data_IF_292419491087
#
_entry.id   IF_292419491087
#
_cell.length_a   1.000
_cell.length_b   1.000
_cell.length_c   1.000
_cell.angle_alpha   90.00
_cell.angle_beta   90.00
_cell.angle_gamma   90.00
#
_symmetry.space_group_name_H-M   'P 1'
#
loop_
_entity.id
_entity.type
_entity.pdbx_description
1 polymer ?
#
# COMPACT_ATOMS: atom_id res chain seq x y z
N UNK A 1 15.83 1.21 -0.82
CA UNK A 1 15.06 1.10 0.03
C UNK A 1 15.28 1.21 1.66
N UNK A 2 14.99 2.24 2.73
CA UNK A 2 15.48 2.19 4.03
C UNK A 2 14.74 2.35 4.78
N UNK A 3 14.67 2.69 5.99
CA UNK A 3 13.19 3.27 7.20
C UNK A 3 13.84 4.31 8.11
N UNK A 4 12.57 4.69 8.38
CA UNK A 4 12.48 6.13 9.40
C UNK A 4 11.96 5.47 10.68
N UNK A 5 12.04 5.99 11.70
CA UNK A 5 11.17 5.94 13.11
C UNK A 5 11.29 4.62 13.30
N UNK A 6 12.79 4.23 13.38
CA UNK A 6 13.00 2.73 14.41
C UNK A 6 13.18 3.30 15.29
N UNK A 7 13.10 2.10 16.13
CA UNK A 7 13.64 1.85 17.54
C UNK A 7 14.88 1.45 17.86
N UNK A 8 15.43 1.68 18.74
CA UNK A 8 17.09 1.82 18.72
C UNK A 8 17.55 0.02 18.84
N UNK A 9 18.44 0.18 17.78
CA UNK A 9 18.79 -1.49 17.19
C UNK A 9 18.03 -1.98 16.25
N UNK A 10 16.89 -1.59 15.57
CA UNK A 10 16.22 -2.12 14.28
C UNK A 10 16.36 -1.72 13.48
N UNK A 11 16.22 -2.69 12.18
CA UNK A 11 16.44 -1.96 11.17
C UNK A 11 15.67 -2.72 9.80
N UNK A 12 14.98 -2.32 8.69
CA UNK A 12 14.42 -2.42 7.65
C UNK A 12 14.57 -3.89 7.60
N UNK A 13 13.17 -4.28 7.54
CA UNK A 13 13.05 -5.92 6.80
C UNK A 13 12.06 -6.32 5.78
N UNK A 14 12.47 -6.49 4.78
CA UNK A 14 11.50 -7.10 3.39
C UNK A 14 11.68 -8.96 3.74
N UNK A 15 10.73 -9.13 3.61
CA UNK A 15 10.61 -10.64 3.78
C UNK A 15 9.39 -10.64 2.42
N UNK A 16 9.29 -12.56 2.74
CA UNK A 16 8.22 -13.26 1.79
C UNK A 16 8.14 -14.80 2.80
N UNK A 17 6.85 -15.13 2.41
CA UNK A 17 6.32 -16.55 2.71
C UNK A 17 6.77 -17.57 1.51
N UNK A 18 7.12 -16.95 0.66
CA UNK A 18 7.60 -18.09 -0.57
C UNK A 18 9.23 -18.81 -0.12
N UNK A 19 9.05 -20.24 -1.15
CA UNK A 19 10.33 -20.64 -0.90
C UNK A 19 10.74 -21.06 -2.41
N UNK A 20 9.85 -20.15 -3.00
CA UNK A 20 10.36 -20.13 -4.52
C UNK A 20 12.02 -19.67 -4.71
N UNK A 21 12.63 -20.10 -5.61
CA UNK A 21 13.66 -19.41 -6.10
C UNK A 21 13.18 -18.08 -6.56
N UNK A 22 14.05 -17.24 -6.54
CA UNK A 22 14.02 -15.47 -6.80
C UNK A 22 12.88 -14.93 -6.43
N UNK A 23 11.92 -15.67 -5.59
CA UNK A 23 11.28 -14.84 -4.76
C UNK A 23 11.13 -13.29 -4.25
N UNK A 24 12.59 -12.94 -3.95
CA UNK A 24 12.90 -11.92 -3.25
C UNK A 24 13.81 -11.66 -4.86
N UNK A 25 13.84 -10.32 -5.51
CA UNK A 25 14.47 -10.02 -6.76
C UNK A 25 14.75 -8.44 -6.56
N UNK A 26 15.96 -8.06 -6.41
CA UNK A 26 16.48 -6.70 -7.30
C UNK A 26 17.63 -6.71 -8.01
N UNK A 27 17.14 -6.08 -8.93
CA UNK A 27 17.62 -5.58 -10.22
C UNK A 27 19.15 -4.74 -10.08
N UNK A 28 20.06 -4.82 -11.08
CA UNK A 28 21.32 -4.13 -10.91
C UNK A 28 20.96 -2.78 -10.51
N UNK A 29 22.03 -2.26 -9.30
CA UNK A 29 21.88 -0.58 -8.59
C UNK A 29 21.12 -0.68 -8.04
N UNK A 30 19.78 -1.75 -7.60
CA UNK A 30 19.45 -1.55 -6.23
C UNK A 30 19.68 -1.60 -4.72
N UNK A 31 19.22 -0.73 -4.05
CA UNK A 31 20.10 -0.92 -2.30
C UNK A 31 18.93 -1.31 -1.26
N UNK A 32 19.07 -1.93 -0.99
CA UNK A 32 18.23 -2.35 0.31
C UNK A 32 19.09 -2.30 1.92
N UNK A 33 18.57 -1.13 2.70
CA UNK A 33 19.56 -0.68 3.93
C UNK A 33 18.50 -1.20 4.61
N UNK A 34 18.91 -2.87 4.71
CA UNK A 34 17.89 -3.45 6.45
C UNK A 34 18.17 -5.35 5.60
N UNK A 35 17.51 -5.80 6.48
CA UNK A 35 17.51 -7.34 6.17
C UNK A 35 16.57 -7.89 5.45
N UNK A 36 16.80 -9.10 4.86
CA UNK A 36 16.16 -9.60 3.92
C UNK A 36 15.45 -11.18 4.33
N UNK A 37 14.71 -11.27 4.60
CA UNK A 37 14.02 -12.80 5.79
C UNK A 37 12.84 -13.07 4.84
N UNK A 38 13.55 -14.81 4.88
CA UNK A 38 12.87 -15.64 3.98
C UNK A 38 12.39 -16.90 4.72
N UNK A 39 11.03 -16.87 4.35
CA UNK A 39 10.03 -18.32 5.01
C UNK A 39 10.61 -19.60 5.73
N UNK A 40 10.34 -19.88 6.14
CA UNK A 40 10.78 -20.98 7.02
C UNK A 40 10.72 -22.79 6.54
N UNK A 41 12.27 -22.85 5.83
CA UNK A 41 12.40 -24.05 5.29
C UNK A 41 13.05 -23.44 4.04
N UNK A 42 12.46 -22.21 3.24
CA UNK A 42 13.41 -22.02 2.24
C UNK A 42 14.76 -21.68 2.52
N UNK A 43 15.75 -21.89 1.71
CA UNK A 43 17.20 -21.59 1.50
C UNK A 43 17.29 -20.00 0.95
N UNK A 44 17.90 -19.41 1.69
CA UNK A 44 17.74 -17.92 1.35
C UNK A 44 18.87 -17.70 0.31
N UNK A 45 19.69 -18.23 -0.17
CA UNK A 45 20.37 -18.41 -1.23
C UNK A 45 20.09 -18.63 -2.56
N UNK A 46 18.80 -19.62 -2.08
CA UNK A 46 17.72 -19.65 -3.74
C UNK A 46 16.40 -18.85 -3.74
N UNK A 47 16.16 -18.40 -2.42
CA UNK A 47 14.78 -17.43 -2.61
C UNK A 47 15.41 -16.40 -2.82
N UNK A 48 16.44 -15.63 -2.54
CA UNK A 48 16.83 -14.30 -2.80
C UNK A 48 18.10 -14.70 -3.68
N UNK A 49 18.05 -15.53 -4.44
CA UNK A 49 19.19 -15.94 -5.58
C UNK A 49 19.93 -14.56 -5.94
N UNK A 50 18.68 -13.56 -6.82
CA UNK A 50 18.96 -13.28 -7.65
C UNK A 50 19.33 -11.80 -7.24
N UNK A 51 18.69 -12.20 -6.21
CA UNK A 51 19.46 -10.39 -5.08
C UNK A 51 21.20 -9.98 -5.37
N UNK A 52 21.63 -10.87 -6.01
CA UNK A 52 23.14 -10.39 -5.78
C UNK A 52 23.44 -9.40 -6.80
N UNK A 53 22.40 -9.14 -8.03
CA UNK A 53 22.31 -8.33 -8.74
C UNK A 53 22.66 -6.60 -7.72
N UNK A 54 21.74 -6.66 -6.99
CA UNK A 54 22.18 -5.17 -6.00
C UNK A 54 22.86 -5.43 -4.89
N UNK A 55 22.69 -4.46 -3.90
CA UNK A 55 23.34 -4.49 -2.19
C UNK A 55 22.50 -4.64 -1.35
N UNK A 56 22.68 -5.32 -0.39
CA UNK A 56 21.85 -5.60 1.14
C UNK A 56 22.92 -5.08 2.03
N UNK A 57 22.57 -4.55 2.95
CA UNK A 57 23.68 -4.12 3.74
C UNK A 57 23.48 -4.78 5.24
N UNK A 58 22.26 -5.18 5.32
CA UNK A 58 22.17 -6.11 6.52
C UNK A 58 21.80 -7.51 6.07
N UNK A 59 21.59 -8.30 7.00
CA UNK A 59 21.75 -9.74 6.92
C UNK A 59 20.37 -10.39 6.16
N UNK A 60 21.15 -11.49 5.68
CA UNK A 60 19.80 -12.46 4.69
C UNK A 60 19.81 -13.58 5.55
N UNK A 61 18.78 -13.85 5.83
CA UNK A 61 18.29 -14.89 6.79
C UNK A 61 17.00 -15.73 6.62
N UNK A 62 16.77 -16.79 7.11
CA UNK A 62 15.60 -17.70 7.02
C UNK A 62 14.76 -17.53 8.69
N UNK A 63 13.30 -17.18 8.08
CA UNK A 63 12.65 -16.87 10.14
C UNK A 63 11.10 -17.63 9.14
N UNK A 64 10.55 -17.89 10.85
CA UNK A 64 9.68 -18.34 10.63
C UNK A 64 8.22 -17.92 9.46
N UNK A 65 7.50 -18.93 9.35
CA UNK A 65 6.90 -18.05 8.49
C UNK A 65 5.62 -17.10 9.15
N UNK A 66 5.46 -16.05 8.37
CA UNK A 66 4.24 -14.76 8.79
C UNK A 66 3.08 -15.22 8.21
N UNK A 67 2.04 -15.14 9.68
CA UNK A 67 0.58 -15.30 9.57
C UNK A 67 0.00 -13.81 9.33
N UNK A 68 -0.51 -13.93 7.60
CA UNK A 68 -1.23 -12.88 7.25
C UNK A 68 -2.87 -13.39 7.78
N UNK A 69 -3.25 -12.33 8.06
CA UNK A 69 -4.72 -12.43 8.40
C UNK A 69 -5.36 -11.88 7.69
N UNK A 70 -6.86 -12.28 7.19
CA UNK A 70 -7.51 -11.61 6.15
C UNK A 70 -8.28 -10.25 7.14
N UNK A 71 -8.35 -9.25 5.64
CA UNK A 71 -8.96 -8.33 6.41
C UNK A 71 -10.46 -8.73 6.65
N UNK A 72 -10.67 -7.82 7.66
CA UNK A 72 -12.14 -8.11 8.32
C UNK A 72 -13.25 -6.37 8.42
N UNK A 73 -13.87 -6.00 7.25
CA UNK A 73 -14.32 -4.50 7.70
C UNK A 73 -15.59 -4.97 8.61
N UNK A 74 -15.43 -4.00 9.87
CA UNK A 74 -16.14 -3.71 10.95
C UNK A 74 -17.47 -3.65 10.23
N UNK A 75 -18.26 -4.52 11.28
CA UNK A 75 -19.50 -4.77 11.35
C UNK A 75 -20.57 -3.26 11.02
N UNK A 76 -20.59 -2.75 12.10
CA UNK A 76 -21.25 -1.20 11.39
C UNK A 76 -21.08 -0.69 10.33
N UNK A 77 -19.95 -0.73 9.64
CA UNK A 77 -19.49 -0.36 8.57
C UNK A 77 -19.85 -1.17 7.07
N UNK A 78 -20.31 -2.60 7.48
CA UNK A 78 -20.64 -3.79 6.38
C UNK A 78 -22.04 -3.61 6.36
N UNK A 79 -23.23 -2.82 7.82
CA UNK A 79 -24.86 -2.72 8.04
C UNK A 79 -24.99 -1.49 7.10
N UNK A 80 -23.80 -0.87 6.88
CA UNK A 80 -24.50 0.83 6.09
C UNK A 80 -25.36 0.47 4.66
N UNK A 81 -26.10 1.54 4.24
CA UNK A 81 -26.96 1.23 2.99
C UNK A 81 -25.30 2.06 1.75
N UNK A 82 -25.41 1.04 0.87
CA UNK A 82 -24.34 1.58 -0.02
C UNK A 82 -24.63 3.22 -0.69
N UNK A 83 -24.08 4.09 -0.54
CA UNK A 83 -24.15 5.16 -1.12
C UNK A 83 -24.28 5.48 -3.03
N UNK A 84 -23.48 4.43 -3.38
CA UNK A 84 -23.88 4.37 -4.89
C UNK A 84 -21.81 4.72 -5.42
N UNK A 85 -21.91 5.11 -6.51
CA UNK A 85 -20.48 5.34 -7.12
C UNK A 85 -19.49 6.71 -6.53
N UNK A 86 -18.52 7.14 -5.85
CA UNK A 86 -17.93 7.99 -5.88
C UNK A 86 -17.62 8.69 -7.14
N UNK A 87 -17.87 9.69 -8.13
CA UNK A 87 -17.13 10.16 -9.20
C UNK A 87 -16.59 11.68 -8.94
N UNK A 88 -15.87 12.84 -9.50
CA UNK A 88 -15.61 13.67 -9.72
C UNK A 88 -16.27 14.94 -8.57
N UNK A 89 -15.40 15.70 -8.29
CA UNK A 89 -15.75 16.92 -7.56
C UNK A 89 -16.53 16.71 -5.79
N UNK A 90 -16.25 15.72 -5.52
CA UNK A 90 -17.08 14.68 -4.63
C UNK A 90 -16.24 14.95 -3.18
N UNK A 91 -16.76 15.78 -2.64
CA UNK A 91 -15.90 15.84 -0.81
C UNK A 91 -16.29 15.20 0.03
N UNK A 92 -15.23 14.40 0.44
CA UNK A 92 -15.85 13.26 1.76
C UNK A 92 -15.26 13.68 3.03
N UNK A 93 -16.34 13.75 3.96
CA UNK A 93 -16.33 14.06 5.07
C UNK A 93 -16.75 13.07 6.28
N UNK A 94 -17.12 12.32 6.16
CA UNK A 94 -17.55 11.28 6.66
C UNK A 94 -17.51 9.75 6.66
N UNK A 95 -17.67 8.87 7.08
CA UNK A 95 -17.49 7.37 7.47
C UNK A 95 -18.66 7.30 6.05
N UNK A 96 -18.30 6.07 5.45
CA UNK A 96 -19.55 5.81 4.23
C UNK A 96 -19.34 4.21 3.60
N UNK A 97 -20.16 3.42 3.29
CA UNK A 97 -20.39 2.09 1.81
C UNK A 97 -20.88 3.09 0.33
N UNK A 98 -19.71 2.50 -0.33
CA UNK A 98 -19.89 3.02 -1.37
C UNK A 98 -19.83 1.63 -2.17
N UNK A 99 -20.25 1.53 -3.26
CA UNK A 99 -20.15 0.29 -4.62
C UNK A 99 -19.18 0.50 -5.11
N UNK A 100 -18.46 1.95 -5.62
CA UNK A 100 -16.86 1.72 -6.58
C UNK A 100 -16.68 3.47 -6.40
N UNK A 101 -15.59 3.80 -6.32
CA UNK A 101 -14.72 5.04 -6.40
C UNK A 101 -14.61 4.80 -8.41
N UNK A 102 -14.69 5.82 -8.88
CA UNK A 102 -14.98 6.35 -10.44
C UNK A 102 -14.33 7.77 -10.89
N UNK A 103 -13.12 8.15 -11.19
CA UNK A 103 -12.85 9.33 -11.24
C UNK A 103 -11.92 9.23 -12.72
N UNK A 104 -13.20 9.85 -13.47
CA UNK A 104 -12.71 10.70 -15.06
C UNK A 104 -11.26 11.06 -15.22
N UNK A 105 -10.60 11.26 -16.75
CA UNK A 105 -9.69 12.25 -16.75
C UNK A 105 -9.48 13.29 -15.47
N UNK A 106 -8.55 13.58 -14.92
CA UNK A 106 -8.37 14.88 -14.15
C UNK A 106 -9.26 15.10 -13.50
N UNK A 107 -9.92 14.36 -13.28
CA UNK A 107 -11.22 14.38 -11.68
C UNK A 107 -10.13 14.42 -10.41
N UNK A 108 -11.12 15.47 -9.45
CA UNK A 108 -10.52 14.88 -8.06
C UNK A 108 -12.06 14.75 -7.03
N UNK A 109 -11.83 13.49 -6.40
CA UNK A 109 -12.86 13.49 -5.43
C UNK A 109 -11.54 13.40 -3.77
N UNK A 110 -12.37 14.45 -2.89
CA UNK A 110 -11.48 15.29 -1.95
C UNK A 110 -11.45 14.11 -0.58
N UNK A 111 -11.23 13.96 0.45
CA UNK A 111 -11.30 13.59 1.51
C UNK A 111 -10.70 14.40 2.91
N UNK A 112 -11.85 15.52 3.47
CA UNK A 112 -11.52 16.64 4.01
C UNK A 112 -12.49 16.12 5.53
N UNK A 113 -11.60 15.30 6.23
CA UNK A 113 -12.33 14.54 7.54
C UNK A 113 -11.31 13.47 7.88
N UNK A 114 -12.00 13.10 8.99
CA UNK A 114 -11.55 11.66 9.15
C UNK A 114 -12.67 10.31 8.75
N UNK A 115 -12.14 10.04 7.51
CA UNK A 115 -13.25 8.99 6.35
C UNK A 115 -13.14 8.03 6.81
N UNK A 116 -13.53 6.79 7.18
CA UNK A 116 -13.76 5.35 6.76
C UNK A 116 -14.34 5.03 5.48
N UNK A 117 -13.93 4.35 4.47
CA UNK A 117 -14.73 4.00 3.58
C UNK A 117 -14.60 2.49 3.81
N UNK A 118 -16.24 2.00 3.11
CA UNK A 118 -15.74 0.42 2.69
C UNK A 118 -16.88 0.52 0.96
N UNK A 119 -15.73 0.08 0.17
CA UNK A 119 -15.98 0.11 -1.27
C UNK A 119 -15.89 -1.35 -1.45
N UNK A 120 -16.93 -2.06 -1.66
CA UNK A 120 -17.71 -2.92 -1.91
C UNK A 120 -17.13 -3.63 -3.29
N UNK A 121 -16.88 -2.51 -4.32
CA UNK A 121 -16.14 -3.01 -5.73
C UNK A 121 -14.82 -2.08 -5.79
N UNK A 122 -14.82 -1.79 -7.32
CA UNK A 122 -13.21 -1.28 -7.87
C UNK A 122 -13.13 0.31 -7.35
N UNK A 123 -12.22 0.37 -7.24
CA UNK A 123 -11.72 2.04 -7.63
C UNK A 123 -10.94 2.09 -8.74
N UNK A 124 -11.40 2.90 -10.17
CA UNK A 124 -11.02 3.40 -11.25
C UNK A 124 -10.88 5.21 -11.26
N UNK A 125 -9.58 5.41 -11.36
CA UNK A 125 -8.53 6.29 -11.68
C UNK A 125 -8.39 6.81 -13.14
N UNK A 126 -8.76 7.43 -13.75
CA UNK A 126 -8.60 7.78 -15.13
C UNK A 126 -7.40 8.44 -15.15
N UNK A 127 -6.72 8.57 -16.68
CA UNK A 127 -5.37 9.38 -16.19
C UNK A 127 -5.34 11.01 -15.68
N UNK A 128 -4.42 10.83 -14.94
CA UNK A 128 -3.89 12.27 -13.44
C UNK A 128 -5.85 12.25 -12.67
N UNK A 129 -6.00 11.52 -12.75
CA UNK A 129 -7.54 11.56 -11.67
C UNK A 129 -7.01 11.47 -10.11
N UNK A 130 -7.37 12.21 -9.39
CA UNK A 130 -6.54 11.71 -7.94
C UNK A 130 -7.90 11.70 -6.69
N UNK A 131 -7.76 10.94 -5.83
CA UNK A 131 -8.47 10.81 -4.05
C UNK A 131 -7.49 11.45 -3.64
N UNK A 132 -7.87 12.55 -3.49
CA UNK A 132 -6.82 13.85 -2.62
C UNK A 132 -7.66 13.45 -0.85
N UNK A 133 -6.33 13.35 0.28
CA UNK A 133 -6.44 13.61 0.98
C UNK A 133 -6.23 15.10 1.05
N UNK A 134 -6.85 16.05 1.90
CA UNK A 134 -6.29 17.52 2.15
C UNK A 134 -4.90 17.66 3.41
N UNK A 135 -4.19 18.44 2.41
CA UNK A 135 -3.68 18.64 3.48
C UNK A 135 -3.86 19.20 5.28
N UNK A 136 -2.71 18.97 6.41
CA UNK A 136 -3.22 19.21 7.62
C UNK A 136 -3.54 20.68 7.47
N UNK A 137 -3.14 21.77 6.85
CA UNK A 137 -2.94 23.10 7.48
C UNK A 137 -4.98 23.73 6.72
N UNK A 138 -5.47 22.38 5.83
CA UNK A 138 -6.54 23.06 5.15
C UNK A 138 -7.54 21.97 6.65
N UNK A 139 -7.07 20.75 6.45
CA UNK A 139 -7.93 20.15 7.70
C UNK A 139 -7.03 19.17 8.84
N UNK A 140 -6.52 19.19 9.84
CA UNK A 140 -5.71 18.33 10.67
C UNK A 140 -5.72 17.01 10.80
N UNK A 141 -7.53 17.18 10.99
CA UNK A 141 -8.07 15.58 11.11
C UNK A 141 -8.19 14.55 9.63
N UNK A 142 -8.05 15.49 8.55
CA UNK A 142 -8.07 14.61 7.25
C UNK A 142 -7.41 13.12 7.12
N UNK A 143 -8.03 12.14 6.87
CA UNK A 143 -7.14 10.87 6.73
C UNK A 143 -8.16 9.73 6.23
N UNK A 144 -7.38 9.09 5.58
CA UNK A 144 -8.90 7.71 5.21
C UNK A 144 -8.33 6.40 5.00
N UNK A 145 -8.92 5.69 5.88
CA UNK A 145 -8.65 4.38 5.90
C UNK A 145 -9.95 3.74 4.69
N UNK A 146 -9.48 2.65 4.17
CA UNK A 146 -10.13 2.51 2.71
C UNK A 146 -10.14 0.80 2.93
N UNK A 147 -11.57 0.16 3.31
CA UNK A 147 -11.31 -1.30 3.41
C UNK A 147 -11.86 -1.37 1.96
N UNK A 148 -11.37 -2.38 0.76
CA UNK A 148 -11.33 -2.50 -0.86
C UNK A 148 -11.93 -3.70 -0.52
N UNK A 149 -12.99 -3.85 -1.01
CA UNK A 149 -13.69 -5.30 -1.99
C UNK A 149 -12.79 -5.73 -3.49
N UNK A 150 -12.95 -4.63 -4.20
CA UNK A 150 -12.77 -5.14 -5.95
C UNK A 150 -11.12 -4.69 -6.11
N UNK A 151 -10.70 -4.47 -7.08
CA UNK A 151 -9.63 -3.79 -7.70
C UNK A 151 -9.05 -2.43 -7.48
N UNK A 152 -8.35 -2.37 -7.69
CA UNK A 152 -7.72 -0.31 -7.29
C UNK A 152 -6.57 0.10 -8.68
N UNK A 153 -7.12 0.58 -9.35
CA UNK A 153 -6.52 0.84 -11.20
C UNK A 153 -6.18 2.36 -10.82
N UNK A 154 -4.99 2.55 -10.89
CA UNK A 154 -5.05 4.11 -11.12
C UNK A 154 -4.15 4.30 -12.50
N UNK A 155 -4.43 5.00 -13.34
CA UNK A 155 -3.88 4.79 -15.04
C UNK A 155 -3.14 6.13 -14.80
N UNK A 156 -2.77 6.59 -15.85
CA UNK A 156 -1.39 7.66 -16.20
C UNK A 156 -1.88 8.73 -15.11
N UNK A 157 -0.51 9.02 -14.31
CA UNK A 157 -0.09 10.63 -13.73
C UNK A 157 -1.57 10.54 -12.60
N UNK A 158 -2.42 9.08 -12.37
CA UNK A 158 -3.50 9.16 -11.72
C UNK A 158 -2.65 8.44 -10.32
N UNK A 159 -3.40 9.06 -8.91
CA UNK A 159 -3.03 8.71 -7.43
C UNK A 159 -3.90 8.94 -6.69
N UNK A 160 -3.84 8.00 -5.19
CA UNK A 160 -4.18 8.83 -4.61
C UNK A 160 -2.88 9.55 -3.93
N UNK A 161 -3.62 10.80 -3.50
CA UNK A 161 -2.70 11.78 -2.90
C UNK A 161 -3.07 12.31 -1.17
N UNK A 162 -2.01 12.16 -0.49
CA UNK A 162 -1.67 12.46 0.73
C UNK A 162 -1.06 13.48 1.05
N UNK A 163 -2.23 14.43 1.39
CA UNK A 163 -1.24 15.90 1.22
C UNK A 163 -0.31 16.11 2.43
N UNK A 164 -1.51 15.35 3.43
CA UNK A 164 -0.94 15.41 4.89
C UNK A 164 0.48 14.90 5.21
N UNK A 165 1.10 13.98 4.14
CA UNK A 165 2.81 14.11 4.20
C UNK A 165 3.21 12.60 5.16
N UNK A 166 2.14 12.25 5.92
CA UNK A 166 2.12 11.52 7.16
C UNK A 166 1.55 10.09 6.33
N UNK A 167 1.96 8.92 6.69
CA UNK A 167 1.59 7.61 6.13
C UNK A 167 0.47 7.22 6.65
N UNK A 168 0.67 7.42 8.29
CA UNK A 168 -0.43 7.27 9.42
C UNK A 168 -1.91 7.67 8.64
N UNK A 169 -1.89 8.82 8.11
CA UNK A 169 -3.15 9.22 7.73
C UNK A 169 -3.74 8.54 6.18
N UNK A 170 -2.95 7.35 5.52
CA UNK A 170 -3.69 6.69 4.48
C UNK A 170 -3.80 5.10 5.19
N UNK A 171 -4.60 4.27 4.78
CA UNK A 171 -4.81 3.20 5.04
C UNK A 171 -5.67 2.45 4.36
N UNK A 172 -4.90 1.47 3.00
CA UNK A 172 -5.63 0.43 2.42
C UNK A 172 -5.82 -0.50 2.71
N UNK A 173 -6.73 -1.27 3.23
CA UNK A 173 -6.95 -2.92 3.94
C UNK A 173 -7.96 -3.22 2.29
N UNK A 174 -6.96 -3.86 1.59
CA UNK A 174 -7.89 -4.97 0.91
C UNK A 174 -8.09 -5.85 1.18
N UNK A 175 -9.57 -6.52 1.01
CA UNK A 175 -10.22 -7.66 1.41
C UNK A 175 -9.74 -8.92 0.32
N UNK A 176 -9.97 -10.13 0.83
CA UNK A 176 -9.27 -11.49 -0.02
C UNK A 176 -9.96 -11.26 -1.38
N UNK A 177 -11.09 -10.61 -1.72
CA UNK A 177 -11.78 -10.24 -2.89
C UNK A 177 -10.89 -9.45 -3.83
N UNK A 178 -10.08 -9.00 -3.28
CA UNK A 178 -9.24 -7.68 -4.22
C UNK A 178 -7.96 -8.49 -4.27
N UNK A 179 -7.85 -8.98 -5.73
CA UNK A 179 -6.67 -9.13 -6.44
C UNK A 179 -5.49 -9.00 -6.69
N UNK A 180 -5.86 -7.22 -7.60
CA UNK A 180 -5.03 -6.40 -8.07
C UNK A 180 -4.96 -5.02 -7.61
N UNK A 181 -3.89 -4.38 -7.27
CA UNK A 181 -3.84 -2.91 -7.01
C UNK A 181 -2.40 -2.43 -8.29
N UNK A 182 -3.07 -1.71 -9.13
CA UNK A 182 -1.57 -0.93 -9.70
C UNK A 182 -1.93 0.37 -9.81
N UNK A 183 -0.70 0.73 -9.81
CA UNK A 183 -0.22 2.54 -9.94
C UNK A 183 0.25 2.30 -11.08
N UNK A 184 0.21 3.02 -12.43
CA UNK A 184 0.55 3.45 -13.42
C UNK A 184 0.69 5.27 -13.32
N UNK A 185 1.31 5.52 -12.18
CA UNK A 185 1.65 6.66 -12.15
C UNK A 185 3.02 6.83 -11.86
N UNK A 186 3.60 8.28 -11.98
CA UNK A 186 4.81 8.25 -11.66
C UNK A 186 4.55 9.46 -10.21
N UNK A 187 4.73 9.23 -9.32
CA UNK A 187 4.30 10.20 -7.66
C UNK A 187 4.90 9.64 -6.60
N UNK A 188 4.58 10.36 -5.39
CA UNK A 188 4.64 10.05 -3.94
C UNK A 188 3.81 9.21 -3.41
N UNK A 189 3.28 7.84 -2.91
CA UNK A 189 2.95 7.74 -2.17
C UNK A 189 2.88 7.40 -0.77
N UNK A 190 2.00 8.38 0.10
CA UNK A 190 2.63 8.07 1.62
C UNK A 190 1.13 7.43 2.25
N UNK A 191 1.79 6.39 2.70
CA UNK A 191 0.20 5.55 3.45
C UNK A 191 1.53 4.07 3.78
N UNK A 192 -0.40 2.76 4.23
CA UNK A 192 0.08 1.72 4.21
C UNK A 192 -0.69 1.06 3.32
N UNK A 193 -0.82 0.02 2.91
CA UNK A 193 -1.25 -1.34 1.98
C UNK A 193 -0.88 -2.23 2.47
N UNK A 194 -2.38 -3.09 2.99
CA UNK A 194 -2.43 -3.89 3.81
C UNK A 194 -3.51 -5.14 2.32
N UNK A 195 -2.80 -6.12 1.62
CA UNK A 195 -3.58 -6.43 0.87
C UNK A 195 -2.90 -8.03 0.56
N UNK A 196 -3.12 -8.99 1.62
CA UNK A 196 -2.61 -10.42 1.25
C UNK A 196 -2.78 -10.71 0.24
N UNK A 197 -4.03 -10.80 -0.61
CA UNK A 197 -4.24 -11.61 -1.85
C UNK A 197 -3.99 -10.66 -3.25
N UNK A 198 -4.18 -9.75 -2.89
CA UNK A 198 -4.13 -8.84 -4.11
C UNK A 198 -2.18 -8.65 -4.79
N UNK A 199 -1.70 -8.54 -5.57
CA UNK A 199 -0.58 -8.40 -6.92
C UNK A 199 -0.25 -7.05 -6.35
N UNK A 200 0.36 -6.30 -6.10
CA UNK A 200 0.47 -4.59 -6.15
C UNK A 200 1.82 -4.31 -6.39
N UNK A 201 1.38 -3.63 -7.91
CA UNK A 201 2.56 -3.41 -8.84
C UNK A 201 2.76 -1.77 -8.95
N UNK A 202 3.67 -1.36 -8.62
CA UNK A 202 4.27 0.34 -9.00
C UNK A 202 5.24 -0.16 -10.55
N UNK A 203 4.25 0.74 -11.61
CA UNK A 203 4.94 0.84 -12.64
C UNK A 203 5.82 1.90 -13.24
N UNK A 204 5.68 2.65 -12.81
CA UNK A 204 7.01 3.86 -12.77
C UNK A 204 7.63 4.09 -11.32
N UNK A 205 8.21 4.71 -11.61
CA UNK A 205 9.06 6.03 -10.15
C UNK A 205 7.97 6.40 -9.51
N UNK A 206 7.81 5.35 -8.04
CA UNK A 206 6.84 6.03 -7.57
C UNK A 206 7.47 5.69 -6.27
N UNK A 207 7.78 7.00 -5.43
CA UNK A 207 8.51 6.79 -4.09
C UNK A 207 7.27 7.23 -2.96
N UNK A 208 7.70 5.72 -2.22
CA UNK A 208 7.08 4.82 -1.02
C UNK A 208 7.27 5.61 -0.01
N UNK A 209 6.36 6.44 0.60
CA UNK A 209 6.63 6.26 2.22
C UNK A 209 5.66 5.64 3.01
N UNK A 210 6.04 4.82 3.58
CA UNK A 210 5.12 3.91 4.50
C UNK A 210 5.35 2.30 4.32
N UNK A 211 4.02 1.47 4.30
CA UNK A 211 4.51 -0.01 4.56
C UNK A 211 3.42 -0.64 3.34
N UNK A 212 3.80 -1.67 2.93
CA UNK A 212 3.05 -2.60 1.72
C UNK A 212 3.17 -4.23 2.17
N UNK A 213 2.16 -5.03 2.27
CA UNK A 213 1.67 -6.08 1.84
C UNK A 213 0.94 -6.75 1.53
N UNK A 214 1.54 -7.53 0.16
CA UNK A 214 0.60 -7.94 -0.76
C UNK A 214 1.43 -9.58 -0.93
N UNK A 215 -0.02 -10.23 -2.19
CA UNK A 215 0.63 -11.61 -2.13
C UNK A 215 1.61 -11.51 -3.28
N UNK A 216 2.06 -10.39 -4.50
CA UNK A 216 3.22 -10.06 -4.80
C UNK A 216 3.22 -8.48 -4.59
N UNK A 217 4.74 -7.90 -4.95
CA UNK A 217 4.94 -7.02 -4.72
C UNK A 217 5.72 -6.16 -5.74
N UNK A 218 5.87 -5.48 -6.97
CA UNK A 218 6.44 -5.43 -8.07
C UNK A 218 6.72 -3.88 -8.05
N UNK A 219 8.36 -3.02 -7.83
CA UNK A 219 8.50 -1.74 -8.83
C UNK A 219 9.23 -2.20 -9.88
N UNK A 220 8.68 -1.46 -11.05
CA UNK A 220 9.05 -1.53 -12.37
C UNK A 220 11.01 -0.80 -12.52
N UNK A 221 10.74 1.11 -12.20
CA UNK A 221 11.29 1.58 -12.41
C UNK A 221 11.96 1.94 -11.25
N UNK A 222 13.51 2.40 -11.25
CA UNK A 222 13.99 2.95 -9.94
C UNK A 222 12.89 4.26 -9.33
N UNK A 223 12.79 3.51 -8.37
CA UNK A 223 12.47 4.70 -7.09
C UNK A 223 12.30 3.85 -6.01
N UNK A 224 12.53 5.23 -4.74
CA UNK A 224 13.14 4.82 -3.32
C UNK A 224 11.67 4.06 -2.84
N UNK A 225 11.95 3.70 -1.57
CA UNK A 225 10.63 2.86 -0.73
C UNK A 225 11.30 3.00 0.71
N UNK A 226 10.36 3.78 1.57
CA UNK A 226 10.73 4.38 2.28
C UNK A 226 9.81 3.75 3.59
N UNK A 227 10.60 3.01 4.76
CA UNK A 227 9.65 1.98 5.33
C UNK A 227 9.05 2.74 6.76
N UNK A 228 8.31 3.27 6.90
CA UNK A 228 7.86 3.82 8.00
C UNK A 228 7.45 3.12 9.09
N UNK A 229 8.16 2.73 10.33
CA UNK A 229 8.22 1.80 11.42
C UNK A 229 7.06 2.11 12.32
N UNK A 230 6.86 2.97 12.25
CA UNK A 230 5.55 3.54 12.93
C UNK A 230 4.58 2.55 12.75
N UNK A 231 4.32 2.11 10.74
CA UNK A 231 3.27 1.54 10.75
C UNK A 231 3.31 0.27 11.53
N UNK A 232 4.62 -0.68 11.96
CA UNK A 232 4.32 -1.80 12.33
C UNK A 232 3.04 -2.64 13.21
N UNK A 233 2.99 -1.77 14.20
CA UNK A 233 1.88 -2.86 14.93
C UNK A 233 0.64 -2.08 14.81
N UNK A 234 0.22 -1.70 13.27
CA UNK A 234 -1.24 -1.08 12.61
C UNK A 234 -2.09 -2.68 12.63
N UNK A 235 -3.13 -2.67 13.80
CA UNK A 235 -4.04 -3.86 13.72
C UNK A 235 -4.84 -3.49 12.96
N UNK A 236 -4.98 -4.80 11.97
CA UNK A 236 -5.71 -4.80 11.25
C UNK A 236 -7.47 -5.19 10.62
N UNK A 237 -7.86 -4.04 12.39
CA UNK A 237 -9.06 -4.16 12.76
C UNK A 237 -9.49 -2.77 13.42
N UNK A 238 -8.47 -1.61 12.97
CA UNK A 238 -8.61 -0.29 13.32
C UNK A 238 -10.23 -0.03 12.95
#
# INVERSE_FOLDING_TARGET
>A
MDAYNLDAGETLKIGTNSTEADAINAAAGVTIDGDVVVCGGGDPSVVAGSIDEGVVTGDVYSAGEYELSSVIVPQYLQALPSQGTIGGGTTLTTTGKYDSISLGNSEIASIDGEVILYVTGDIILDNSAQLLIVDANTNPDASLTLYLGGNLLAQNGAFINNLTLDPKRLKIYALDTCQNIDFKSSSVFYGAIYAPEADVHLHNSVDVYGSVVGNTFTQDVSAAFHYDASLRDGTVND
#
